data_IF_312959867213
#
_entry.id   IF_312959867213
#
_cell.length_a   1.000
_cell.length_b   1.000
_cell.length_c   1.000
_cell.angle_alpha   90.00
_cell.angle_beta   90.00
_cell.angle_gamma   90.00
#
_symmetry.space_group_name_H-M   'P 1'
#
loop_
_entity.id
_entity.type
_entity.pdbx_description
1 polymer ?
#
# COMPACT_ATOMS: atom_id res chain seq x y z
N UNK A 1 -20.41 22.81 -19.69
CA UNK A 1 -20.03 22.53 -17.96
C UNK A 1 -18.66 21.50 -17.89
N UNK A 2 -17.86 21.74 -17.69
CA UNK A 2 -16.63 20.59 -17.68
C UNK A 2 -16.78 20.26 -16.16
N UNK A 3 -17.04 18.64 -16.06
CA UNK A 3 -17.27 17.99 -14.77
C UNK A 3 -16.40 18.19 -13.68
N UNK A 4 -16.46 18.78 -12.71
CA UNK A 4 -15.09 18.74 -11.30
C UNK A 4 -14.78 17.38 -11.18
N UNK A 5 -14.10 16.77 -10.88
CA UNK A 5 -13.44 15.56 -10.74
C UNK A 5 -12.71 15.63 -9.38
N UNK A 6 -13.27 15.17 -8.06
CA UNK A 6 -12.23 15.10 -7.19
C UNK A 6 -11.95 13.68 -6.47
N UNK A 7 -11.24 13.26 -5.54
CA UNK A 7 -10.61 12.29 -5.68
C UNK A 7 -10.70 12.33 -3.31
N UNK A 8 -10.82 11.48 -3.04
CA UNK A 8 -10.57 11.02 -2.09
C UNK A 8 -9.54 10.40 -1.29
N UNK A 9 -8.47 10.99 -1.27
CA UNK A 9 -7.17 10.68 -0.37
C UNK A 9 -6.44 10.96 0.99
N UNK A 10 -5.81 10.12 1.62
CA UNK A 10 -4.95 10.27 2.99
C UNK A 10 -4.27 11.74 2.60
N UNK A 11 -4.74 12.64 3.56
CA UNK A 11 -3.57 13.61 3.84
C UNK A 11 -2.08 13.44 4.89
N UNK A 12 -2.75 12.62 5.92
CA UNK A 12 -1.91 12.65 6.92
C UNK A 12 -1.66 10.75 7.82
N UNK A 13 -0.69 10.43 6.92
CA UNK A 13 -0.29 9.34 7.63
C UNK A 13 0.14 9.26 9.28
N UNK A 14 -0.49 8.54 10.15
CA UNK A 14 -0.19 8.51 11.96
C UNK A 14 0.73 7.45 11.72
N UNK A 15 1.46 7.41 12.66
CA UNK A 15 2.91 6.92 13.11
C UNK A 15 2.24 5.32 13.02
N UNK A 16 1.10 5.02 13.48
CA UNK A 16 0.20 3.72 14.24
C UNK A 16 -1.02 4.01 13.85
N UNK A 17 -1.06 2.86 12.63
CA UNK A 17 -2.25 2.88 12.27
C UNK A 17 -3.57 2.25 12.88
N UNK A 18 -3.08 1.40 14.35
CA UNK A 18 -3.72 1.02 14.97
C UNK A 18 -4.73 2.61 16.26
N UNK A 19 -3.89 3.67 15.82
CA UNK A 19 -4.56 4.48 16.47
C UNK A 19 -5.92 5.09 15.68
N UNK A 20 -6.48 4.43 14.82
CA UNK A 20 -7.63 4.46 13.77
C UNK A 20 -8.45 3.67 14.58
N UNK A 21 -9.28 4.79 15.29
CA UNK A 21 -10.26 3.64 15.87
C UNK A 21 -11.70 2.93 15.46
N UNK A 22 -12.13 3.68 14.11
CA UNK A 22 -13.68 3.06 13.08
C UNK A 22 -12.39 1.94 12.42
N UNK A 23 -13.05 0.92 11.80
CA UNK A 23 -13.20 -0.11 10.96
C UNK A 23 -12.91 0.59 9.53
N UNK A 24 -14.03 1.37 9.63
CA UNK A 24 -14.12 2.25 7.76
C UNK A 24 -12.87 2.87 7.80
N UNK A 25 -11.97 3.54 8.55
CA UNK A 25 -11.01 4.27 8.90
C UNK A 25 -9.89 3.46 7.85
N UNK A 26 -10.04 2.34 8.87
CA UNK A 26 -8.85 1.42 8.91
C UNK A 26 -8.77 0.68 7.20
N UNK A 27 -9.85 0.47 6.62
CA UNK A 27 -10.62 0.23 5.43
C UNK A 27 -10.04 1.41 4.85
N UNK A 28 -10.38 2.58 4.48
CA UNK A 28 -10.19 4.01 3.83
C UNK A 28 -9.00 4.15 4.02
N UNK A 29 -8.00 3.88 4.79
CA UNK A 29 -6.03 4.11 4.70
C UNK A 29 -5.88 2.39 4.31
N UNK A 30 -6.47 1.18 4.29
CA UNK A 30 -6.22 -0.29 3.28
C UNK A 30 -5.95 0.35 2.14
N UNK A 31 -7.18 0.88 1.16
CA UNK A 31 -7.81 1.33 -0.11
C UNK A 31 -6.74 2.29 -0.19
N UNK A 32 -5.87 3.53 0.25
CA UNK A 32 -4.61 4.18 -0.15
C UNK A 32 -3.02 3.53 0.05
N UNK A 33 -3.28 2.50 0.59
CA UNK A 33 -1.85 1.52 0.42
C UNK A 33 -2.28 0.55 -0.67
N UNK A 34 -3.28 0.06 -0.62
CA UNK A 34 -3.24 -0.25 -2.25
C UNK A 34 -2.90 0.12 -3.71
N UNK A 35 -3.66 1.79 -3.37
CA UNK A 35 -3.69 2.34 -4.59
C UNK A 35 -2.02 2.89 -4.70
N UNK A 36 -1.51 3.44 -3.72
CA UNK A 36 -0.09 3.65 -3.65
C UNK A 36 0.54 2.41 -4.24
N UNK A 37 0.73 1.07 -3.62
CA UNK A 37 1.72 0.27 -4.04
C UNK A 37 1.06 0.18 -5.92
N UNK A 38 -0.04 0.03 -6.60
CA UNK A 38 -0.56 -0.06 -7.83
C UNK A 38 0.30 0.94 -8.48
N UNK A 39 0.05 2.65 -7.84
CA UNK A 39 0.78 3.19 -9.13
C UNK A 39 2.52 4.03 -8.67
N UNK A 40 3.11 2.55 -7.90
CA UNK A 40 4.57 2.87 -7.27
C UNK A 40 4.84 3.95 -6.38
N UNK A 41 4.27 4.52 -5.61
CA UNK A 41 4.02 5.75 -5.14
C UNK A 41 4.86 5.37 -3.28
N UNK A 42 4.38 4.04 -2.82
CA UNK A 42 5.27 2.93 -1.98
C UNK A 42 5.99 2.26 -2.45
N UNK A 43 6.95 2.07 -2.80
CA UNK A 43 7.81 1.69 -3.08
C UNK A 43 9.12 0.56 -1.86
N UNK A 44 9.06 -0.73 -2.07
CA UNK A 44 10.00 -1.48 -0.76
C UNK A 44 9.92 -2.62 -1.81
N UNK A 45 10.80 -3.35 -1.03
CA UNK A 45 11.44 -4.87 -1.53
C UNK A 45 9.80 -5.85 -2.03
N UNK A 46 10.48 -6.77 -2.97
CA UNK A 46 9.23 -7.72 -3.48
C UNK A 46 8.95 -8.67 -2.48
N UNK A 47 9.54 -9.14 -1.55
CA UNK A 47 8.72 -9.88 -0.34
C UNK A 47 7.75 -9.26 0.23
N UNK A 48 7.98 -7.80 0.46
CA UNK A 48 7.24 -6.61 1.51
C UNK A 48 5.84 -6.45 0.44
N UNK A 49 5.95 -5.77 -0.93
CA UNK A 49 4.80 -6.43 -1.57
C UNK A 49 4.83 -6.87 -2.12
N UNK A 50 4.72 -8.45 -2.30
CA UNK A 50 4.14 -9.71 -2.14
C UNK A 50 3.64 -10.13 -1.14
N UNK A 51 3.61 -9.75 0.41
CA UNK A 51 2.87 -9.59 1.73
C UNK A 51 2.20 -8.76 1.30
N UNK A 52 2.41 -7.50 1.40
CA UNK A 52 1.15 -6.22 1.16
C UNK A 52 0.08 -6.88 -0.09
N UNK A 53 -0.04 -7.34 -0.85
CA UNK A 53 -1.16 -7.34 -1.83
C UNK A 53 -1.23 -8.71 -1.38
N UNK A 54 -0.76 -9.94 -0.59
CA UNK A 54 -1.52 -11.18 -0.43
C UNK A 54 -2.57 -10.95 0.98
N UNK A 55 -2.57 -10.12 1.55
CA UNK A 55 -3.39 -9.39 2.68
C UNK A 55 -4.52 -8.27 1.75
N UNK A 56 -4.26 -7.84 0.97
CA UNK A 56 -5.51 -7.10 0.04
C UNK A 56 -6.16 -8.13 -0.59
N UNK A 57 -5.54 -9.05 -1.62
CA UNK A 57 -6.50 -10.74 -1.92
C UNK A 57 -7.65 -10.77 -0.34
N UNK A 58 -6.69 -11.44 0.51
CA UNK A 58 -7.68 -12.04 1.51
C UNK A 58 -8.98 -11.22 2.21
N UNK A 59 -8.66 -9.54 2.22
CA UNK A 59 -9.53 -9.30 2.31
C UNK A 59 -10.48 -8.68 1.09
N UNK A 60 -9.87 -9.14 -0.38
CA UNK A 60 -10.80 -8.70 -1.56
C UNK A 60 -12.31 -9.87 -1.49
N UNK A 61 -10.91 -10.85 -1.47
CA UNK A 61 -11.95 -12.22 -2.16
C UNK A 61 -11.70 -13.42 -1.30
N UNK A 62 -11.16 -13.42 0.12
CA UNK A 62 -11.57 -14.13 1.15
C UNK A 62 -9.97 -15.13 0.85
N UNK A 63 -10.46 -16.75 0.90
CA UNK A 63 -9.62 -17.79 1.55
C UNK A 63 -9.08 -17.85 0.00
N UNK A 64 -7.59 -18.35 0.12
CA UNK A 64 -6.97 -18.51 -1.62
C UNK A 64 -7.73 -19.97 -1.90
N UNK A 65 -8.25 -19.94 -3.11
CA UNK A 65 -8.53 -20.61 -4.06
C UNK A 65 -7.60 -20.59 -5.30
N UNK A 66 -7.07 -21.96 -5.83
CA UNK A 66 -6.24 -21.79 -6.80
C UNK A 66 -6.36 -21.36 -7.86
N UNK A 67 -7.49 -21.93 -8.41
CA UNK A 67 -8.17 -21.04 -9.95
C UNK A 67 -8.81 -19.55 -10.20
N UNK A 68 -9.44 -19.41 -9.13
CA UNK A 68 -9.86 -18.14 -8.93
C UNK A 68 -8.96 -17.00 -8.55
N UNK A 69 -7.61 -16.94 -7.37
CA UNK A 69 -6.65 -16.32 -7.50
C UNK A 69 -5.74 -15.90 -8.86
N UNK A 70 -5.15 -17.32 -9.39
CA UNK A 70 -4.89 -17.57 -10.63
C UNK A 70 -5.23 -16.22 -11.53
N UNK A 71 -6.69 -16.08 -11.70
CA UNK A 71 -7.33 -15.71 -12.93
C UNK A 71 -7.49 -14.42 -12.42
N UNK A 72 -7.66 -14.22 -10.66
CA UNK A 72 -8.04 -12.45 -10.61
C UNK A 72 -6.80 -12.15 -10.31
N UNK A 73 -5.30 -12.27 -10.17
CA UNK A 73 -4.51 -11.73 -10.84
C UNK A 73 -3.97 -11.57 -11.99
N UNK A 74 -3.94 -12.40 -13.09
CA UNK A 74 -4.02 -12.02 -14.33
C UNK A 74 -5.21 -10.95 -14.42
N UNK A 75 -6.20 -10.20 -13.87
CA UNK A 75 -6.90 -9.42 -13.86
C UNK A 75 -7.05 -7.92 -13.67
N UNK A 76 -6.35 -8.03 -12.48
CA UNK A 76 -5.88 -7.20 -11.19
C UNK A 76 -4.76 -6.55 -11.37
N UNK A 77 -4.04 -5.43 -11.61
CA UNK A 77 -2.79 -4.83 -11.34
C UNK A 77 -2.94 -4.59 -10.00
N UNK A 78 -1.90 -4.80 -8.99
CA UNK A 78 -1.52 -4.67 -7.51
C UNK A 78 -0.16 -3.60 -7.41
N UNK A 79 0.31 -4.60 -7.96
CA UNK A 79 2.17 -3.71 -8.17
C UNK A 79 2.55 -3.76 -9.09
N UNK A 80 3.57 -2.42 -9.79
CA UNK A 80 4.01 -2.52 -11.09
C UNK A 80 4.42 -3.80 -11.92
N UNK A 81 5.17 -4.77 -10.93
CA UNK A 81 5.86 -5.76 -11.58
C UNK A 81 5.71 -7.30 -10.98
N UNK A 82 4.34 -6.92 -11.16
CA UNK A 82 3.19 -8.41 -10.17
C UNK A 82 3.82 -9.38 -10.97
N UNK A 83 3.51 -9.80 -11.73
CA UNK A 83 3.78 -11.43 -13.00
C UNK A 83 4.99 -11.78 -12.24
N UNK A 84 5.97 -11.28 -11.96
CA UNK A 84 7.83 -11.94 -11.48
C UNK A 84 6.92 -12.00 -9.44
N UNK A 85 6.05 -11.52 -9.36
CA UNK A 85 5.78 -11.87 -7.51
C UNK A 85 4.70 -12.56 -7.24
N UNK A 86 3.88 -13.36 -8.48
CA UNK A 86 2.56 -13.83 -8.17
C UNK A 86 2.79 -14.87 -7.39
N UNK A 87 3.83 -15.89 -7.47
CA UNK A 87 4.36 -17.31 -7.00
C UNK A 87 4.56 -17.02 -5.58
N UNK A 88 5.48 -15.77 -5.31
CA UNK A 88 4.89 -14.70 -3.34
C UNK A 88 3.70 -14.79 -2.78
N UNK A 89 3.27 -13.85 -3.90
CA UNK A 89 1.57 -13.11 -3.40
C UNK A 89 0.95 -14.48 -2.87
N UNK A 90 1.24 -15.33 -3.84
CA UNK A 90 -0.13 -16.98 -3.43
C UNK A 90 0.83 -17.92 -2.46
N UNK A 91 1.89 -17.37 -2.26
CA UNK A 91 2.72 -18.75 -1.38
C UNK A 91 2.47 -17.64 0.48
N UNK A 92 2.17 -16.41 0.48
CA UNK A 92 1.65 -15.39 1.44
C UNK A 92 -0.18 -15.66 1.62
N UNK A 93 -0.79 -15.83 0.95
CA UNK A 93 -2.25 -15.65 0.49
C UNK A 93 -2.48 -17.03 1.36
N UNK A 94 -2.20 -18.04 0.82
CA UNK A 94 -2.26 -19.35 1.47
C UNK A 94 -2.30 -19.67 2.88
N UNK A 95 -1.28 -18.76 3.45
CA UNK A 95 -1.22 -18.38 5.06
C UNK A 95 -2.38 -18.07 5.91
N UNK A 96 -3.06 -16.96 5.34
CA UNK A 96 -3.64 -16.08 5.65
C UNK A 96 -5.74 -16.32 5.75
N UNK A 97 -5.45 -17.91 5.74
CA UNK A 97 -6.93 -18.70 6.08
C UNK A 97 -7.49 -18.32 7.15
N UNK A 98 -8.90 -18.04 7.08
CA UNK A 98 -10.11 -17.53 7.66
C UNK A 98 -9.82 -16.43 8.39
N UNK A 99 -9.06 -15.31 7.91
CA UNK A 99 -8.64 -14.20 8.27
C UNK A 99 -10.21 -13.11 7.68
N UNK A 100 -10.60 -12.48 8.13
CA UNK A 100 -11.42 -11.71 8.00
C UNK A 100 -11.24 -10.24 6.96
N UNK A 101 -12.01 -9.53 6.72
CA UNK A 101 -11.30 -8.42 6.01
C UNK A 101 -11.20 -7.08 6.55
N UNK A 102 -11.61 -7.48 7.79
CA UNK A 102 -11.01 -5.99 8.78
C UNK A 102 -9.69 -6.63 9.23
N UNK A 103 -9.62 -7.80 9.51
CA UNK A 103 -8.17 -8.52 10.11
C UNK A 103 -7.52 -8.12 9.47
N UNK A 104 -7.32 -8.52 8.13
CA UNK A 104 -6.54 -8.52 6.57
C UNK A 104 -5.70 -6.91 6.42
N UNK A 105 -7.01 -5.97 6.55
CA UNK A 105 -6.71 -4.39 7.05
C UNK A 105 -5.89 -4.06 7.80
N UNK A 106 -5.65 -4.64 9.14
CA UNK A 106 -5.43 -4.72 10.23
C UNK A 106 -3.47 -5.01 9.77
N UNK A 107 -3.57 -5.94 9.18
CA UNK A 107 -2.14 -6.68 8.97
C UNK A 107 -1.68 -6.01 7.69
N UNK A 108 -2.13 -5.46 7.08
CA UNK A 108 -1.79 -4.64 6.15
C UNK A 108 -1.15 -3.46 6.30
N UNK A 109 -2.12 -2.69 7.01
CA UNK A 109 -0.94 -1.72 7.51
C UNK A 109 -0.06 -1.71 8.62
N UNK A 110 -0.29 -2.62 9.44
CA UNK A 110 0.98 -2.95 10.46
C UNK A 110 2.63 -3.36 9.44
N UNK A 111 2.13 -4.07 8.77
CA UNK A 111 2.89 -4.52 7.33
C UNK A 111 4.06 -2.53 6.63
N UNK A 112 2.84 -1.99 6.82
CA UNK A 112 2.60 -0.88 5.63
C UNK A 112 3.56 0.55 6.30
N UNK A 113 3.47 0.15 7.68
CA UNK A 113 3.86 1.46 8.26
C UNK A 113 5.38 1.06 8.83
N UNK A 114 5.55 -0.18 8.44
CA UNK A 114 7.36 -0.18 8.83
C UNK A 114 8.40 0.20 7.41
N UNK A 115 7.51 0.33 6.74
CA UNK A 115 8.10 0.82 5.18
C UNK A 115 8.70 2.37 5.24
N UNK A 116 10.11 2.54 4.77
CA UNK A 116 10.62 3.98 4.73
C UNK A 116 9.31 4.55 3.87
N UNK A 117 9.17 4.56 2.90
CA UNK A 117 8.56 5.30 1.82
C UNK A 117 6.76 5.20 2.49
N UNK A 118 5.87 5.23 3.82
CA UNK A 118 4.74 4.77 4.25
C UNK A 118 4.61 6.53 4.18
N UNK A 119 3.70 6.77 3.58
CA UNK A 119 2.94 8.32 3.65
C UNK A 119 3.88 9.15 3.04
N UNK A 120 5.26 8.97 3.02
CA UNK A 120 5.94 9.71 1.98
C UNK A 120 5.06 10.29 0.26
N UNK A 121 5.39 11.71 0.04
CA UNK A 121 5.32 12.40 -0.95
C UNK A 121 6.16 12.94 -1.49
N UNK A 122 7.21 12.48 -1.90
CA UNK A 122 8.79 13.53 -1.84
C UNK A 122 8.37 15.00 -3.16
N UNK A 123 8.83 16.07 -3.18
CA UNK A 123 8.78 17.20 -3.66
C UNK A 123 10.11 17.28 -4.40
N UNK A 124 10.22 17.50 -5.54
CA UNK A 124 11.46 17.69 -6.30
C UNK A 124 12.07 19.40 -5.76
N UNK A 125 13.46 19.52 -5.15
CA UNK A 125 13.79 20.53 -5.10
C UNK A 125 15.22 20.54 -5.56
N UNK A 126 16.13 21.96 -4.93
CA UNK A 126 17.36 21.88 -4.87
C UNK A 126 17.58 22.50 -4.07
N UNK A 127 18.82 21.89 -3.58
CA UNK A 127 19.39 22.15 -2.51
C UNK A 127 20.79 23.85 -2.68
N UNK A 128 21.59 24.32 -1.49
CA UNK A 128 22.61 25.47 -2.15
C UNK A 128 23.59 25.18 -2.94
N UNK A 129 23.61 24.36 -3.24
CA UNK A 129 24.68 23.81 -4.20
C UNK A 129 24.45 23.11 -6.00
N UNK A 130 23.13 23.54 -5.82
CA UNK A 130 22.26 23.08 -7.15
C UNK A 130 21.91 21.51 -7.44
N UNK A 131 22.41 21.03 -6.53
CA UNK A 131 22.10 19.44 -6.11
C UNK A 131 20.88 19.19 -6.38
N UNK A 132 20.23 18.19 -7.41
CA UNK A 132 18.35 17.38 -7.34
C UNK A 132 18.66 16.83 -5.80
N UNK A 133 17.55 17.20 -4.67
CA UNK A 133 16.91 16.41 -4.27
C UNK A 133 15.08 16.61 -3.66
N UNK A 134 14.71 15.38 -3.25
CA UNK A 134 13.66 15.76 -2.67
C UNK A 134 12.95 15.88 -1.39
N UNK A 135 11.83 16.83 -1.43
CA UNK A 135 11.59 17.09 0.31
C UNK A 135 10.68 16.21 0.40
N UNK A 136 9.91 15.54 1.60
CA UNK A 136 9.16 15.38 1.81
C UNK A 136 8.49 15.48 3.63
N UNK A 137 7.13 15.72 4.02
CA UNK A 137 6.98 15.91 5.26
C UNK A 137 6.49 14.52 5.77
N UNK A 138 6.52 14.31 6.96
CA UNK A 138 6.00 13.26 7.92
C UNK A 138 5.69 13.73 9.12
N UNK A 139 4.75 12.47 9.95
CA UNK A 139 4.45 12.81 11.36
C UNK A 139 6.09 13.47 12.62
N UNK A 140 7.06 12.92 11.89
CA UNK A 140 8.34 13.11 12.73
C UNK A 140 9.02 14.40 11.81
N UNK A 141 8.12 15.33 11.15
CA UNK A 141 9.00 16.57 10.73
C UNK A 141 9.35 16.51 9.27
N UNK A 142 10.73 17.14 8.40
CA UNK A 142 10.55 17.49 6.99
C UNK A 142 11.88 16.03 6.53
N UNK A 143 11.86 16.01 5.72
CA UNK A 143 12.81 14.37 5.54
C UNK A 143 13.58 15.06 3.90
N UNK A 144 14.66 14.90 3.71
CA UNK A 144 15.27 15.34 2.33
C UNK A 144 15.94 13.82 1.85
N UNK A 145 15.42 13.59 0.58
CA UNK A 145 16.22 12.58 -0.51
C UNK A 145 16.94 12.67 -1.20
N UNK A 146 18.34 12.11 -1.67
CA UNK A 146 19.03 12.36 -2.96
C UNK A 146 18.56 10.97 -3.68
#
# INVERSE_FOLDING_TARGET
TSELTFRFIVKFFPPDPGQLQKGLTRYLFALQIKQDLSNGSLTCNDNSAALLVSHILQAEIGDYNEEFDAHHLELNQYVPNQEYLDHKIIRFHKKHRSHSPALSDVHLLEVARKLDMYGIRPHPAHDGEGMRINLAVTHMGVLVFQ
#
